data_IF_723907990101
#
_entry.id   IF_723907990101
#
_cell.length_a   1.000
_cell.length_b   1.000
_cell.length_c   1.000
_cell.angle_alpha   90.00
_cell.angle_beta   90.00
_cell.angle_gamma   90.00
#
_symmetry.space_group_name_H-M   'P 1'
#
loop_
_entity.id
_entity.type
_entity.pdbx_description
1 polymer ?
#
# COMPACT_ATOMS: atom_id res chain seq x y z
N UNK A 1 3.76 64.21 39.71
CA UNK A 1 3.43 63.06 39.57
C UNK A 1 3.13 62.52 38.48
N UNK A 2 4.48 61.87 38.09
CA UNK A 2 3.91 61.17 36.20
C UNK A 2 4.13 59.81 36.52
N UNK A 3 2.86 59.65 35.89
CA UNK A 3 2.37 58.04 35.82
C UNK A 3 3.12 57.35 34.81
N UNK A 4 3.78 56.34 35.20
CA UNK A 4 4.67 55.42 34.06
C UNK A 4 3.31 54.44 33.87
N UNK A 5 3.01 54.50 32.43
CA UNK A 5 1.97 53.08 32.05
C UNK A 5 3.57 52.31 31.22
N UNK A 6 3.26 50.87 32.14
CA UNK A 6 3.90 49.78 31.57
C UNK A 6 2.89 49.15 30.41
N UNK A 7 3.23 49.31 29.19
CA UNK A 7 2.79 48.48 28.24
C UNK A 7 3.29 47.09 28.14
N UNK A 8 3.04 46.36 28.89
CA UNK A 8 3.66 44.84 28.89
C UNK A 8 2.98 44.56 27.59
N UNK A 9 3.53 44.06 26.40
CA UNK A 9 3.72 43.59 25.20
C UNK A 9 3.47 41.90 25.38
N UNK A 10 2.49 41.45 25.38
CA UNK A 10 2.32 39.69 25.68
C UNK A 10 2.92 39.29 24.27
N UNK A 11 4.04 38.61 24.23
CA UNK A 11 4.65 37.90 22.64
C UNK A 11 3.83 36.63 22.54
N UNK A 12 2.65 36.23 22.47
CA UNK A 12 2.16 34.55 21.86
C UNK A 12 2.99 34.05 20.70
N UNK A 13 4.17 33.48 21.62
CA UNK A 13 4.61 32.57 20.47
C UNK A 13 3.53 31.66 20.42
N UNK A 14 2.73 31.65 18.95
CA UNK A 14 1.80 29.98 18.27
C UNK A 14 3.58 28.95 18.00
N UNK A 15 2.93 28.21 19.01
CA UNK A 15 3.85 26.78 18.81
C UNK A 15 3.11 26.01 18.02
N UNK A 16 3.46 25.68 16.90
CA UNK A 16 2.92 25.10 15.52
C UNK A 16 3.16 23.94 16.24
N UNK A 17 2.59 22.84 17.08
CA UNK A 17 2.60 21.10 16.86
C UNK A 17 3.24 20.92 15.77
N UNK A 18 4.45 20.31 15.71
CA UNK A 18 4.71 20.07 14.39
C UNK A 18 4.61 18.40 14.56
N UNK A 19 4.46 17.29 13.43
CA UNK A 19 3.87 16.20 13.06
C UNK A 19 4.73 15.34 13.81
N UNK A 20 4.52 14.33 13.85
CA UNK A 20 5.45 13.66 14.73
C UNK A 20 6.27 12.89 13.44
N UNK A 21 7.58 12.35 13.81
CA UNK A 21 8.63 11.86 12.70
C UNK A 21 8.38 11.61 12.13
N UNK A 22 7.90 10.30 12.08
CA UNK A 22 7.62 8.96 11.16
C UNK A 22 6.80 9.62 10.13
N UNK A 23 5.44 10.46 10.73
CA UNK A 23 4.67 10.87 10.05
C UNK A 23 5.03 12.08 8.86
N UNK A 24 5.90 12.61 9.34
CA UNK A 24 6.36 14.10 8.34
C UNK A 24 7.46 13.47 7.34
N UNK A 25 8.35 12.27 7.98
CA UNK A 25 9.12 11.46 6.84
C UNK A 25 8.33 11.30 6.72
N UNK A 26 7.62 10.41 6.09
CA UNK A 26 6.58 10.01 4.84
C UNK A 26 6.02 11.12 4.18
N UNK A 27 5.60 12.25 4.41
CA UNK A 27 4.84 13.34 4.19
C UNK A 27 5.67 13.73 3.26
N UNK A 28 6.59 14.19 3.87
CA UNK A 28 7.71 15.53 3.61
C UNK A 28 9.24 15.30 3.09
N UNK A 29 9.41 14.28 3.23
CA UNK A 29 11.18 13.75 2.88
C UNK A 29 11.16 13.25 1.41
N UNK A 30 11.85 13.67 0.58
CA UNK A 30 12.59 13.29 -0.75
C UNK A 30 13.45 11.83 -0.39
N UNK A 31 13.66 11.26 0.77
CA UNK A 31 13.98 10.14 0.95
C UNK A 31 13.23 8.83 0.58
N UNK A 32 11.61 9.38 1.23
CA UNK A 32 10.97 8.26 1.11
C UNK A 32 10.60 8.36 -0.45
N UNK A 33 10.09 8.93 -1.18
CA UNK A 33 9.70 9.16 -2.24
C UNK A 33 11.06 8.11 -3.17
N UNK A 34 11.74 9.07 -2.72
CA UNK A 34 13.37 7.96 -3.77
C UNK A 34 13.36 6.55 -2.94
N UNK A 35 12.73 6.10 -2.01
CA UNK A 35 12.78 4.37 -1.51
C UNK A 35 11.79 4.06 -2.53
N UNK A 36 10.30 4.48 -2.57
CA UNK A 36 9.49 3.90 -2.79
C UNK A 36 9.38 3.73 -4.72
N UNK A 37 10.12 4.71 -5.11
CA UNK A 37 10.48 4.68 -6.16
C UNK A 37 11.37 4.19 -7.20
N UNK A 38 12.31 3.44 -5.87
CA UNK A 38 13.52 2.30 -6.15
C UNK A 38 12.67 1.40 -6.13
N UNK A 39 12.09 0.94 -4.89
CA UNK A 39 11.37 -0.52 -4.55
C UNK A 39 10.33 -0.91 -6.47
N UNK A 40 9.59 0.24 -6.52
CA UNK A 40 9.13 -0.07 -7.62
C UNK A 40 9.85 -0.62 -8.69
N UNK A 41 10.57 0.49 -9.44
CA UNK A 41 11.93 0.45 -10.67
C UNK A 41 12.22 -1.17 -10.26
N UNK A 42 12.65 -1.64 -9.23
CA UNK A 42 13.16 -2.83 -8.84
C UNK A 42 12.36 -3.78 -9.42
N UNK A 43 11.42 -3.40 -8.80
CA UNK A 43 10.27 -4.80 -9.16
C UNK A 43 10.07 -4.93 -10.27
N UNK A 44 10.21 -3.47 -11.43
CA UNK A 44 9.78 -3.76 -12.83
C UNK A 44 11.24 -4.39 -13.51
N UNK A 45 12.04 -3.74 -12.79
CA UNK A 45 13.33 -4.13 -13.35
C UNK A 45 13.21 -5.88 -13.51
N UNK A 46 12.91 -6.35 -12.49
CA UNK A 46 12.56 -8.06 -12.34
C UNK A 46 11.71 -8.79 -13.25
N UNK A 47 10.74 -8.02 -13.15
CA UNK A 47 9.68 -8.49 -13.73
C UNK A 47 10.39 -8.47 -15.47
N UNK A 48 10.65 -6.97 -16.15
CA UNK A 48 10.73 -7.33 -17.15
C UNK A 48 12.42 -8.73 -17.60
N UNK A 49 12.93 -9.61 -16.72
CA UNK A 49 13.76 -10.12 -17.18
C UNK A 49 12.73 -11.89 -16.92
N UNK A 50 12.10 -11.11 -16.24
CA UNK A 50 10.91 -12.84 -15.79
C UNK A 50 10.09 -13.23 -17.48
N UNK A 51 9.33 -11.84 -17.85
CA UNK A 51 8.28 -11.79 -18.85
C UNK A 51 8.91 -11.57 -20.37
N UNK A 52 10.28 -11.07 -20.52
CA UNK A 52 11.52 -11.71 -21.47
C UNK A 52 11.21 -12.77 -22.23
N UNK A 53 10.97 -13.36 -23.34
CA UNK A 53 11.53 -14.43 -23.79
C UNK A 53 12.55 -14.49 -24.23
N UNK A 54 12.98 -15.24 -23.61
CA UNK A 54 14.49 -15.62 -23.44
C UNK A 54 14.65 -16.84 -24.45
N UNK A 55 15.71 -16.44 -25.28
CA UNK A 55 15.44 -17.40 -26.31
C UNK A 55 16.06 -18.54 -26.35
N UNK A 56 15.85 -19.58 -25.03
CA UNK A 56 15.59 -20.54 -24.68
C UNK A 56 14.42 -21.10 -24.11
N UNK A 57 13.51 -20.30 -23.63
CA UNK A 57 12.30 -20.49 -23.35
C UNK A 57 11.25 -20.80 -23.80
N UNK A 58 10.95 -22.39 -24.62
CA UNK A 58 9.74 -22.53 -25.28
C UNK A 58 8.09 -22.45 -24.51
N UNK A 59 7.99 -21.32 -25.42
CA UNK A 59 6.39 -21.52 -24.76
C UNK A 59 6.37 -20.71 -23.11
N UNK A 60 6.50 -19.52 -22.28
CA UNK A 60 5.81 -19.66 -21.47
C UNK A 60 4.71 -19.14 -21.48
N UNK A 61 3.53 -19.54 -21.48
CA UNK A 61 2.01 -18.42 -21.61
C UNK A 61 2.26 -17.66 -20.10
N UNK A 62 2.13 -16.55 -20.86
CA UNK A 62 2.49 -15.38 -19.46
C UNK A 62 0.64 -15.01 -19.33
N UNK A 63 0.16 -15.71 -19.37
CA UNK A 63 -1.54 -15.45 -19.50
C UNK A 63 -1.96 -15.36 -18.24
N UNK A 64 -1.19 -16.37 -17.39
CA UNK A 64 -1.75 -16.76 -15.71
C UNK A 64 -0.64 -16.22 -14.93
N UNK A 65 0.37 -15.23 -15.30
CA UNK A 65 0.96 -14.48 -14.59
C UNK A 65 -0.03 -13.56 -13.43
N UNK A 66 0.41 -13.25 -12.27
CA UNK A 66 -0.35 -12.83 -11.60
C UNK A 66 0.51 -12.13 -10.18
N UNK A 67 0.82 -10.69 -10.01
CA UNK A 67 1.19 -10.49 -9.01
C UNK A 67 0.23 -9.52 -7.65
N UNK A 68 0.75 -10.34 -6.29
CA UNK A 68 -0.05 -9.83 -4.84
C UNK A 68 0.84 -8.42 -4.53
N UNK A 69 -0.60 -7.90 -4.28
CA UNK A 69 -0.20 -6.27 -3.86
C UNK A 69 -0.66 -6.06 -2.28
N UNK A 70 -0.28 -5.34 -1.28
CA UNK A 70 -1.01 -5.20 -0.53
C UNK A 70 -1.78 -3.59 -1.14
N UNK A 71 -2.49 -3.35 -0.66
CA UNK A 71 -3.19 -1.65 -0.18
C UNK A 71 -2.56 -0.68 0.92
N UNK A 72 -2.27 -0.62 1.56
CA UNK A 72 -2.22 0.36 2.60
C UNK A 72 -0.30 0.58 2.85
N UNK A 73 -0.25 1.53 2.58
CA UNK A 73 1.46 2.01 2.69
C UNK A 73 2.37 1.46 1.79
N UNK A 74 1.68 0.67 1.24
CA UNK A 74 1.99 -0.35 -0.51
C UNK A 74 1.96 0.74 -1.80
N UNK A 75 0.14 0.16 -2.04
CA UNK A 75 -0.31 1.16 -3.55
C UNK A 75 -0.97 2.60 -2.75
N UNK A 76 -1.56 2.61 -1.33
CA UNK A 76 -2.42 3.54 -1.09
C UNK A 76 -1.89 4.20 -0.13
N UNK A 77 -1.12 5.46 0.38
CA UNK A 77 -0.71 6.42 1.39
C UNK A 77 -1.99 6.95 1.98
N UNK A 78 -1.83 6.37 3.19
CA UNK A 78 -3.14 6.91 4.30
C UNK A 78 -2.28 7.61 5.77
N UNK A 79 -1.20 8.40 5.26
CA UNK A 79 -0.51 9.40 6.06
C UNK A 79 -1.49 10.47 6.50
N UNK A 80 -2.36 10.82 6.05
CA UNK A 80 -3.39 12.02 5.94
C UNK A 80 -4.18 11.51 7.01
N UNK A 81 -4.59 10.01 7.24
CA UNK A 81 -5.05 9.83 8.57
C UNK A 81 -4.55 9.37 9.94
N UNK A 82 -3.49 9.60 9.36
CA UNK A 82 -2.24 9.57 11.04
C UNK A 82 -2.02 10.98 11.45
N UNK A 83 -2.35 12.15 10.52
CA UNK A 83 -2.69 13.67 10.67
C UNK A 83 -3.72 13.80 11.20
N UNK A 84 -4.65 12.77 10.79
CA UNK A 84 -6.22 12.88 11.63
C UNK A 84 -5.63 12.48 12.89
N UNK A 85 -5.27 11.46 13.49
CA UNK A 85 -5.47 10.33 14.72
C UNK A 85 -4.30 11.96 15.70
N UNK A 86 -3.39 12.76 15.11
CA UNK A 86 -2.17 13.52 15.70
C UNK A 86 -3.28 14.82 15.96
N UNK A 87 -3.96 15.22 15.28
CA UNK A 87 -4.62 16.64 15.31
C UNK A 87 -5.38 16.52 16.58
N UNK A 88 -6.47 15.14 16.75
CA UNK A 88 -7.41 14.62 17.26
C UNK A 88 -6.74 14.58 18.98
N UNK A 89 -5.61 14.14 19.11
CA UNK A 89 -4.58 13.37 20.06
C UNK A 89 -5.32 12.07 20.46
N UNK A 90 -5.71 11.48 19.33
CA UNK A 90 -6.41 9.41 19.36
C UNK A 90 -5.48 8.87 18.57
N UNK A 91 -5.56 7.54 19.10
CA UNK A 91 -5.17 5.95 18.63
C UNK A 91 -5.74 5.47 17.57
N UNK A 92 -5.00 4.70 16.52
CA UNK A 92 -5.73 3.42 15.66
C UNK A 92 -6.96 2.87 16.29
N UNK A 93 -8.38 2.89 15.60
CA UNK A 93 -9.18 2.24 16.56
C UNK A 93 -10.36 1.53 14.78
N UNK A 94 -11.05 0.66 14.94
CA UNK A 94 -11.48 -0.01 13.90
C UNK A 94 -12.39 0.62 13.40
N UNK A 95 -13.30 1.53 14.15
CA UNK A 95 -14.50 2.96 13.84
C UNK A 95 -13.64 4.34 12.72
N UNK A 96 -12.59 4.31 13.39
CA UNK A 96 -12.24 5.74 12.80
C UNK A 96 -11.36 5.53 11.49
N UNK A 97 -10.48 4.38 11.23
CA UNK A 97 -10.31 3.56 9.98
C UNK A 97 -11.38 3.43 9.05
N UNK A 98 -12.50 3.17 8.96
CA UNK A 98 -13.48 3.00 8.33
C UNK A 98 -14.02 3.97 8.32
N UNK A 99 -14.23 5.31 8.92
CA UNK A 99 -14.74 6.31 8.44
C UNK A 99 -13.56 6.96 7.51
N UNK A 100 -12.22 6.92 7.66
CA UNK A 100 -10.80 7.18 6.61
C UNK A 100 -11.28 6.66 5.63
N UNK A 101 -11.57 5.68 5.43
CA UNK A 101 -11.49 4.57 3.87
C UNK A 101 -13.14 5.19 3.18
N UNK A 102 -13.85 5.50 4.38
CA UNK A 102 -15.38 6.35 3.44
C UNK A 102 -14.57 7.43 2.72
N UNK A 103 -13.80 7.97 2.95
CA UNK A 103 -13.55 9.32 2.79
C UNK A 103 -13.07 9.36 1.46
N UNK A 104 -12.62 7.98 0.72
CA UNK A 104 -11.52 7.76 -0.18
C UNK A 104 -10.78 8.82 -1.00
N UNK A 105 -9.97 9.34 0.17
CA UNK A 105 -8.88 9.87 -0.09
C UNK A 105 -7.29 9.75 0.10
N UNK A 106 -7.52 8.71 -0.01
CA UNK A 106 -5.84 8.17 0.36
C UNK A 106 -5.07 8.62 -1.06
N UNK A 107 -4.04 8.95 -1.23
CA UNK A 107 -2.97 9.29 -1.71
C UNK A 107 -2.37 7.92 -2.55
N UNK A 108 -1.68 7.82 -3.87
CA UNK A 108 -0.30 7.13 -4.00
C UNK A 108 0.41 7.18 -3.41
N UNK A 109 1.05 6.10 -2.74
CA UNK A 109 2.32 5.84 -2.72
C UNK A 109 3.35 6.06 -3.79
N UNK A 110 4.22 7.04 -3.84
CA UNK A 110 4.95 7.16 -4.80
C UNK A 110 5.84 6.21 -6.20
N UNK A 111 5.32 6.02 -6.64
CA UNK A 111 5.54 5.01 -8.01
C UNK A 111 4.99 4.29 -8.37
N UNK A 112 3.53 3.85 -7.72
CA UNK A 112 2.29 2.72 -7.57
C UNK A 112 1.68 2.65 -9.16
N UNK A 113 1.57 4.17 -9.61
CA UNK A 113 0.68 4.16 -10.45
C UNK A 113 1.47 3.89 -11.88
N UNK A 114 3.35 3.54 -11.57
CA UNK A 114 3.66 3.57 -13.28
C UNK A 114 4.00 1.79 -13.03
N UNK A 115 3.97 1.38 -11.53
CA UNK A 115 4.36 0.39 -11.96
C UNK A 115 2.98 -0.61 -12.16
N UNK A 116 1.67 -0.15 -11.46
CA UNK A 116 0.63 -0.71 -12.10
C UNK A 116 -0.18 -0.38 -13.41
N UNK A 117 0.66 0.95 -14.47
CA UNK A 117 0.34 0.62 -15.41
C UNK A 117 1.14 -0.22 -16.12
N UNK A 118 2.74 -0.19 -15.59
CA UNK A 118 3.33 -1.28 -16.26
C UNK A 118 2.72 -3.18 -16.32
N UNK A 119 2.17 -3.58 -15.12
CA UNK A 119 1.45 -4.76 -14.94
C UNK A 119 0.45 -4.65 -16.22
N UNK A 120 -0.37 -3.69 -16.53
CA UNK A 120 -1.79 -3.97 -16.84
C UNK A 120 -1.14 -3.85 -19.00
N UNK A 121 0.21 -3.24 -18.73
CA UNK A 121 0.87 -3.12 -20.46
C UNK A 121 1.03 -4.61 -20.64
N UNK A 122 1.52 -5.21 -19.67
CA UNK A 122 2.30 -6.77 -20.35
C UNK A 122 0.99 -7.78 -19.77
N UNK A 123 -0.43 -7.48 -19.05
CA UNK A 123 -1.12 -8.55 -19.45
C UNK A 123 -0.98 -9.33 -17.87
N UNK A 124 -0.22 -8.35 -16.97
CA UNK A 124 -0.39 -9.13 -15.58
C UNK A 124 -1.27 -9.03 -14.71
N UNK A 125 -1.87 -10.28 -14.19
CA UNK A 125 -3.38 -9.64 -13.73
C UNK A 125 -2.59 -9.36 -12.07
N UNK A 126 -3.27 -8.27 -11.37
CA UNK A 126 -3.39 -8.11 -9.88
C UNK A 126 -4.14 -8.38 -9.20
N UNK A 127 -3.74 -9.12 -8.12
CA UNK A 127 -4.71 -9.49 -6.84
C UNK A 127 -4.06 -8.52 -5.77
N UNK A 128 -4.95 -7.86 -5.13
CA UNK A 128 -4.78 -6.81 -3.78
C UNK A 128 -5.50 -7.96 -3.04
N UNK A 129 -4.40 -8.35 -1.76
CA UNK A 129 -4.62 -8.98 -0.17
C UNK A 129 -4.49 -7.36 0.38
N UNK A 130 -5.43 -6.97 0.95
CA UNK A 130 -5.86 -5.95 2.27
C UNK A 130 -6.07 -6.35 3.45
N UNK A 131 -5.77 -5.57 4.77
CA UNK A 131 -6.71 -6.02 5.62
C UNK A 131 -7.72 -4.82 5.54
N UNK A 132 -8.10 -4.18 4.74
CA UNK A 132 -9.23 -3.07 4.51
C UNK A 132 -10.22 -4.37 4.53
N UNK A 133 -11.55 -3.78 5.13
CA UNK A 133 -13.04 -4.88 5.48
C UNK A 133 -13.42 -5.15 4.15
N UNK A 134 -14.08 -6.15 3.63
CA UNK A 134 -14.57 -6.53 2.75
C UNK A 134 -15.80 -5.52 2.57
N UNK A 135 -16.56 -4.87 3.40
CA UNK A 135 -17.28 -4.13 3.48
C UNK A 135 -17.38 -3.10 3.23
N UNK A 136 -16.09 -2.37 2.85
CA UNK A 136 -15.44 -1.37 2.48
C UNK A 136 -14.96 -1.46 0.60
N UNK A 137 -15.02 -2.17 -0.21
CA UNK A 137 -14.70 -2.70 -1.11
C UNK A 137 -14.91 -1.99 -2.16
N UNK A 138 -15.92 -0.77 -2.13
CA UNK A 138 -16.38 -0.32 -3.22
C UNK A 138 -16.08 1.30 -3.07
N UNK A 139 -15.37 1.66 -1.67
CA UNK A 139 -15.18 2.73 -1.40
C UNK A 139 -13.49 2.61 -1.89
N UNK A 140 -13.24 1.16 -1.83
CA UNK A 140 -11.45 1.36 -1.68
C UNK A 140 -11.56 1.15 -3.29
N UNK A 141 -12.18 0.72 -4.16
CA UNK A 141 -12.12 0.90 -5.72
C UNK A 141 -12.62 2.18 -6.09
N UNK A 142 -13.44 3.36 -5.24
CA UNK A 142 -13.81 4.32 -6.25
C UNK A 142 -12.67 5.23 -5.56
N UNK A 143 -11.98 5.57 -4.08
CA UNK A 143 -10.67 5.62 -4.58
C UNK A 143 -9.56 5.66 -5.32
N UNK A 144 -9.59 3.86 -5.87
CA UNK A 144 -8.43 3.77 -6.64
C UNK A 144 -8.77 4.50 -8.09
N UNK A 145 -9.77 4.31 -8.43
CA UNK A 145 -10.75 5.41 -9.42
C UNK A 145 -10.40 6.73 -9.69
N UNK A 146 -10.87 7.44 -8.56
CA UNK A 146 -10.26 8.92 -8.27
C UNK A 146 -8.21 9.10 -8.33
N UNK A 147 -7.59 8.16 -8.25
CA UNK A 147 -6.44 7.74 -8.69
C UNK A 147 -6.07 6.93 -10.24
N UNK A 148 -7.26 6.99 -10.64
CA UNK A 148 -6.43 6.80 -11.99
C UNK A 148 -5.96 5.42 -12.37
N UNK A 149 -6.07 4.14 -11.36
CA UNK A 149 -5.47 2.83 -10.89
C UNK A 149 -6.33 2.03 -11.17
N UNK A 150 -7.77 2.06 -11.10
CA UNK A 150 -8.54 0.54 -11.16
C UNK A 150 -8.82 0.12 -12.40
N UNK A 151 -8.76 -0.95 -12.31
CA UNK A 151 -10.08 -2.00 -13.19
C UNK A 151 -10.45 -2.95 -12.64
N UNK A 152 -11.99 -3.31 -13.71
CA UNK A 152 -12.24 -4.30 -13.24
C UNK A 152 -11.99 -5.47 -13.31
N UNK A 153 -10.39 -5.72 -14.24
CA UNK A 153 -10.15 -7.46 -14.03
C UNK A 153 -9.62 -7.48 -12.55
N UNK A 154 -9.28 -5.91 -12.07
CA UNK A 154 -8.10 -6.36 -10.66
C UNK A 154 -9.44 -7.56 -9.71
N UNK A 155 -8.51 -8.32 -9.20
CA UNK A 155 -8.72 -9.00 -7.95
C UNK A 155 -9.07 -8.61 -6.59
N UNK A 156 -9.86 -8.66 -5.97
CA UNK A 156 -9.44 -8.13 -4.36
C UNK A 156 -9.75 -8.76 -3.15
N UNK A 157 -9.01 -9.51 -2.69
CA UNK A 157 -9.22 -10.22 -1.59
C UNK A 157 -9.47 -9.38 -0.15
N UNK A 158 -10.33 -8.83 0.22
CA UNK A 158 -10.20 -7.95 1.58
C UNK A 158 -10.74 -8.99 2.76
N UNK A 159 -10.67 -8.31 3.95
CA UNK A 159 -10.44 -9.02 4.72
C UNK A 159 -11.98 -8.95 5.36
N UNK A 160 -12.42 -10.36 5.34
CA UNK A 160 -13.86 -10.65 5.84
C UNK A 160 -14.01 -10.41 7.11
N UNK A 161 -13.30 -10.95 8.03
CA UNK A 161 -13.43 -10.96 9.51
C UNK A 161 -11.90 -10.78 10.19
N UNK A 162 -12.11 -10.98 11.30
CA UNK A 162 -10.65 -10.99 12.29
C UNK A 162 -9.76 -12.18 12.19
N UNK A 163 -10.53 -14.18 11.73
CA UNK A 163 -10.02 -15.13 11.60
C UNK A 163 -9.44 -15.01 9.77
N UNK A 164 -9.71 -14.14 9.11
CA UNK A 164 -9.47 -13.73 7.73
C UNK A 164 -8.44 -13.58 7.34
N UNK A 165 -7.36 -14.02 8.08
CA UNK A 165 -5.50 -13.34 7.61
C UNK A 165 -5.34 -13.88 6.49
N UNK A 166 -3.80 -12.67 6.11
CA UNK A 166 -3.62 -12.91 4.77
C UNK A 166 -2.89 -14.02 3.97
N UNK A 167 -2.59 -14.80 5.37
CA UNK A 167 -1.99 -16.44 5.43
C UNK A 167 -3.13 -17.29 4.08
N UNK A 168 -4.40 -17.09 4.67
CA UNK A 168 -5.35 -17.88 4.10
C UNK A 168 -5.83 -17.34 2.75
N UNK A 169 -6.12 -15.98 2.11
CA UNK A 169 -6.06 -15.50 1.48
C UNK A 169 -4.83 -15.91 0.49
N UNK A 170 -3.74 -16.08 0.82
CA UNK A 170 -2.62 -16.54 -0.40
C UNK A 170 -3.09 -17.62 -0.43
N UNK A 171 -3.43 -18.88 0.23
CA UNK A 171 -3.87 -20.23 0.53
C UNK A 171 -5.19 -20.23 -0.77
N UNK A 172 -5.86 -19.77 -0.61
CA UNK A 172 -7.23 -18.86 -1.45
C UNK A 172 -6.67 -19.39 -3.10
N UNK A 173 -5.84 -18.64 -3.09
CA UNK A 173 -4.87 -18.30 -4.53
C UNK A 173 -4.15 -19.64 -5.48
N UNK A 174 -3.28 -20.09 -4.16
CA UNK A 174 -2.54 -20.96 -4.76
C UNK A 174 -2.90 -22.59 -4.74
N UNK A 175 -4.23 -22.74 -4.11
CA UNK A 175 -5.27 -23.71 -4.28
C UNK A 175 -6.42 -23.85 -5.16
N UNK A 176 -6.40 -22.66 -5.27
CA UNK A 176 -7.70 -22.04 -6.41
C UNK A 176 -9.27 -22.28 -6.13
N UNK A 177 -9.48 -22.11 -4.49
CA UNK A 177 -10.31 -22.43 -3.49
C UNK A 177 -10.81 -21.11 -2.82
N UNK A 178 -11.83 -20.95 -2.22
CA UNK A 178 -12.60 -20.21 -1.52
C UNK A 178 -13.27 -18.81 -2.73
N UNK A 179 -12.70 -17.57 -2.45
CA UNK A 179 -12.76 -16.58 -3.26
C UNK A 179 -12.36 -16.70 -4.78
N UNK A 180 -11.33 -17.44 -4.71
CA UNK A 180 -10.74 -17.96 -6.47
C UNK A 180 -11.11 -19.02 -6.99
N UNK A 181 -12.06 -19.94 -6.65
CA UNK A 181 -12.43 -21.05 -7.21
C UNK A 181 -12.93 -20.68 -8.95
N UNK A 182 -13.57 -19.61 -8.83
CA UNK A 182 -14.30 -19.23 -10.10
C UNK A 182 -13.00 -18.74 -11.52
N UNK A 183 -11.59 -18.64 -10.66
CA UNK A 183 -10.64 -17.77 -11.16
C UNK A 183 -9.79 -19.07 -12.21
N UNK A 184 -9.23 -18.98 -13.44
CA UNK A 184 -8.10 -19.73 -14.00
C UNK A 184 -6.74 -19.81 -12.78
N UNK A 185 -5.82 -20.55 -12.30
CA UNK A 185 -5.02 -20.73 -11.58
C UNK A 185 -4.15 -19.97 -12.17
N UNK A 186 -3.24 -18.87 -11.07
CA UNK A 186 -2.62 -17.97 -11.30
C UNK A 186 -1.11 -18.66 -10.92
N UNK A 187 -0.12 -18.18 -11.90
CA UNK A 187 1.51 -18.21 -11.05
C UNK A 187 2.02 -16.77 -10.46
N UNK A 188 1.96 -16.90 -9.48
CA UNK A 188 2.60 -15.65 -8.80
C UNK A 188 3.55 -15.30 -8.70
N UNK A 189 4.38 -14.15 -9.60
CA UNK A 189 5.71 -13.75 -9.93
C UNK A 189 6.24 -12.68 -9.05
N UNK A 190 5.13 -12.12 -8.11
CA UNK A 190 5.67 -11.03 -6.96
C UNK A 190 4.87 -10.73 -6.42
N UNK A 191 5.20 -10.30 -5.25
CA UNK A 191 4.54 -9.70 -3.81
C UNK A 191 5.23 -8.63 -3.37
N UNK A 192 4.51 -7.62 -3.19
CA UNK A 192 4.45 -6.41 -2.98
C UNK A 192 3.60 -5.82 -1.35
N UNK A 193 4.28 -5.41 -0.77
CA UNK A 193 3.59 -4.99 0.77
C UNK A 193 4.64 -3.75 1.39
N UNK A 194 3.93 -3.83 3.03
CA UNK A 194 4.66 -2.77 3.70
C UNK A 194 4.90 -3.45 4.97
N UNK A 195 4.48 -4.59 4.94
CA UNK A 195 4.32 -5.83 6.63
C UNK A 195 4.87 -6.70 5.84
N UNK A 196 6.15 -7.63 6.56
CA UNK A 196 6.37 -9.36 6.86
C UNK A 196 5.13 -9.70 6.26
N UNK A 197 4.09 -9.88 7.00
CA UNK A 197 3.00 -10.79 6.63
C UNK A 197 2.34 -10.61 5.46
N UNK A 198 2.84 -10.00 4.37
CA UNK A 198 2.32 -9.74 3.59
C UNK A 198 2.89 -10.63 2.02
N UNK A 199 3.98 -11.20 2.18
CA UNK A 199 4.69 -12.16 2.15
C UNK A 199 4.92 -13.63 2.13
N UNK A 200 5.00 -14.27 0.86
CA UNK A 200 4.92 -15.79 0.99
C UNK A 200 5.48 -16.12 2.19
N UNK A 201 6.76 -15.93 2.39
CA UNK A 201 7.86 -16.07 3.18
C UNK A 201 8.63 -15.20 3.87
N UNK A 202 8.96 -15.21 4.85
CA UNK A 202 9.47 -14.25 6.00
C UNK A 202 11.33 -14.48 5.48
N UNK A 203 11.55 -15.39 4.54
CA UNK A 203 13.29 -15.41 4.14
C UNK A 203 13.78 -14.46 3.64
N UNK A 204 14.48 -13.28 4.38
CA UNK A 204 15.22 -12.10 3.75
C UNK A 204 15.76 -12.33 2.30
N UNK A 205 16.31 -13.35 2.11
CA UNK A 205 16.82 -13.51 0.90
C UNK A 205 15.78 -13.55 -0.42
N UNK A 206 14.29 -13.48 -0.52
CA UNK A 206 13.67 -13.37 -1.43
C UNK A 206 13.89 -11.60 -1.86
N UNK A 207 13.72 -10.73 -0.49
CA UNK A 207 13.79 -9.79 -0.58
C UNK A 207 14.63 -8.87 -1.79
N UNK A 208 13.87 -8.27 -2.83
CA UNK A 208 14.29 -7.63 -3.97
C UNK A 208 14.78 -8.63 -5.07
N UNK A 209 14.72 -9.78 -5.05
CA UNK A 209 14.21 -10.55 -5.96
C UNK A 209 12.96 -11.22 -6.55
N UNK A 210 11.69 -11.01 -5.94
CA UNK A 210 10.14 -11.60 -6.29
C UNK A 210 9.19 -11.09 -4.88
N UNK A 211 9.72 -10.96 -3.40
CA UNK A 211 9.30 -10.20 -2.70
C UNK A 211 9.91 -8.69 -2.72
N UNK A 212 9.07 -7.32 -2.53
CA UNK A 212 9.43 -6.17 -2.57
C UNK A 212 8.71 -4.93 -1.31
N UNK A 213 9.33 -4.65 -0.45
CA UNK A 213 8.47 -4.43 1.03
C UNK A 213 9.31 -2.64 1.06
N UNK A 214 8.11 -2.18 1.36
CA UNK A 214 8.06 -0.60 1.59
C UNK A 214 8.12 -0.01 2.53
N UNK A 215 8.56 1.12 2.91
CA UNK A 215 8.91 1.76 4.28
C UNK A 215 7.75 2.54 5.01
N UNK A 216 7.17 1.59 5.97
CA UNK A 216 6.13 2.28 6.81
C UNK A 216 6.97 2.29 8.29
N UNK A 217 7.07 3.43 8.68
CA UNK A 217 7.87 4.07 9.44
C UNK A 217 6.56 4.23 10.55
N UNK A 218 5.33 4.76 10.12
CA UNK A 218 4.35 4.67 10.81
C UNK A 218 3.42 4.24 12.18
N UNK A 219 3.67 2.90 11.47
CA UNK A 219 2.63 1.72 11.91
C UNK A 219 3.38 0.16 11.54
N UNK A 220 3.17 -0.28 12.77
CA UNK A 220 3.38 -1.83 12.30
C UNK A 220 3.44 -2.71 13.45
N UNK A 221 3.93 -3.71 13.18
CA UNK A 221 4.39 -5.00 14.63
C UNK A 221 5.68 -5.37 13.88
N UNK A 222 6.63 -4.71 14.54
CA UNK A 222 8.22 -4.76 14.23
C UNK A 222 8.43 -4.40 16.07
#
# INVERSE_FOLDING_TARGET
MKIFLFLATFYFTIIYATLPNDVRWVRESKEYVALCNQVYANAISKLKNTISPNKYSLNIDHNNFAVVMDLDETVLDNSDYQVMLYDKNEKYNPESWDEWVLKEEARLVPGAYEYISFLRNNNIQIIFISNRMDKRLEETKSNMKKMKIYSSDDIYLLRIDRADKKTIRRAEIFNSTGRMKDYKEFKIIQYLGDAIGDFETESLDRFGLDQFVFPNPMYGKW
#
